data_IF_083405915046
#
_entry.id   IF_083405915046
#
_cell.length_a   1.000
_cell.length_b   1.000
_cell.length_c   1.000
_cell.angle_alpha   90.00
_cell.angle_beta   90.00
_cell.angle_gamma   90.00
#
_symmetry.space_group_name_H-M   'P 1'
#
loop_
_entity.id
_entity.type
_entity.pdbx_description
1 polymer ?
#
# COMPACT_ATOMS: atom_id res chain seq x y z
N UNK A 1 12.33 -4.53 -8.13
CA UNK A 1 13.13 -5.39 -7.87
C UNK A 1 12.87 -6.78 -8.93
N UNK A 2 11.52 -7.22 -8.31
CA UNK A 2 10.43 -8.63 -9.21
C UNK A 2 9.18 -8.04 -9.32
N UNK A 3 9.16 -8.51 -10.56
CA UNK A 3 7.60 -8.26 -11.44
C UNK A 3 7.03 -9.52 -11.27
N UNK A 4 5.89 -10.26 -10.62
CA UNK A 4 5.08 -11.45 -11.06
C UNK A 4 6.19 -12.77 -10.43
N UNK A 5 6.81 -12.42 -9.54
CA UNK A 5 8.09 -13.24 -8.96
C UNK A 5 9.56 -13.38 -9.98
N UNK A 6 9.33 -12.74 -10.96
CA UNK A 6 10.32 -12.65 -11.88
C UNK A 6 11.93 -11.34 -11.61
N UNK A 7 12.91 -12.17 -11.54
CA UNK A 7 13.51 -10.76 -10.84
C UNK A 7 13.73 -10.10 -12.54
N UNK A 8 13.55 -8.54 -12.10
CA UNK A 8 13.75 -7.34 -13.17
C UNK A 8 15.18 -5.96 -13.43
N UNK A 9 16.29 -6.75 -12.03
CA UNK A 9 17.13 -6.07 -11.78
C UNK A 9 18.07 -5.76 -13.26
N UNK A 10 18.26 -6.56 -14.23
CA UNK A 10 18.93 -6.12 -15.46
C UNK A 10 18.41 -5.91 -16.86
N UNK A 11 16.99 -5.80 -16.52
CA UNK A 11 16.17 -5.44 -17.50
C UNK A 11 16.00 -3.92 -17.86
N UNK A 12 15.66 -3.69 -18.92
CA UNK A 12 15.81 -2.03 -19.56
C UNK A 12 13.96 -1.79 -18.82
N UNK A 13 13.82 -0.32 -19.05
CA UNK A 13 12.93 0.61 -18.43
C UNK A 13 11.72 -0.14 -19.42
N UNK A 14 12.36 -0.22 -21.28
CA UNK A 14 11.10 -0.57 -21.86
C UNK A 14 10.90 -1.89 -22.03
N UNK A 15 11.86 -2.98 -21.40
CA UNK A 15 11.43 -4.30 -21.05
C UNK A 15 10.83 -4.56 -20.58
N UNK A 16 11.14 -3.88 -19.29
CA UNK A 16 9.55 -4.17 -17.70
C UNK A 16 8.50 -3.65 -18.86
N UNK A 17 8.39 -2.53 -19.34
CA UNK A 17 7.09 -1.75 -20.09
C UNK A 17 6.35 -2.95 -20.87
N UNK A 18 7.17 -3.40 -21.35
CA UNK A 18 6.81 -4.64 -22.49
C UNK A 18 6.02 -5.73 -22.18
N UNK A 19 6.68 -6.36 -20.88
CA UNK A 19 6.21 -7.30 -20.12
C UNK A 19 4.95 -6.82 -19.08
N UNK A 20 4.42 -5.72 -19.04
CA UNK A 20 3.67 -5.07 -18.32
C UNK A 20 1.77 -5.43 -19.07
N UNK A 21 3.11 -4.87 -19.99
CA UNK A 21 1.97 -4.21 -21.22
C UNK A 21 1.06 -5.49 -21.92
N UNK A 22 2.01 -7.18 -22.53
CA UNK A 22 1.95 -8.36 -22.48
C UNK A 22 0.58 -8.83 -21.64
N UNK A 23 0.87 -8.75 -20.35
CA UNK A 23 -0.05 -9.28 -18.92
C UNK A 23 -1.31 -8.72 -18.47
N UNK A 24 -1.57 -7.75 -19.16
CA UNK A 24 -3.08 -6.59 -18.94
C UNK A 24 -3.96 -7.05 -18.16
N UNK A 25 -4.30 -8.35 -18.27
CA UNK A 25 -5.18 -9.81 -17.97
C UNK A 25 -4.93 -10.11 -16.25
N UNK A 26 -3.51 -10.42 -16.07
CA UNK A 26 -2.69 -10.85 -14.82
C UNK A 26 -2.80 -10.28 -13.64
N UNK A 27 -3.41 -10.46 -12.34
CA UNK A 27 -3.46 -9.77 -11.35
C UNK A 27 -1.70 -9.37 -11.16
N UNK A 28 -1.29 -8.49 -11.03
CA UNK A 28 -0.17 -7.46 -10.81
C UNK A 28 0.38 -7.50 -9.47
N UNK A 29 2.03 -8.05 -8.50
CA UNK A 29 2.36 -8.55 -7.75
C UNK A 29 4.01 -8.10 -8.23
N UNK A 30 4.37 -7.02 -7.49
CA UNK A 30 5.36 -5.96 -7.56
C UNK A 30 6.01 -6.40 -6.16
N UNK A 31 7.34 -6.78 -6.74
CA UNK A 31 8.68 -6.51 -4.75
C UNK A 31 9.09 -5.50 -5.27
N UNK A 32 9.15 -4.45 -3.87
CA UNK A 32 9.66 -3.13 -3.91
C UNK A 32 10.77 -3.17 -2.65
N UNK A 33 11.59 -2.32 -2.66
CA UNK A 33 12.09 -1.85 -0.84
C UNK A 33 12.53 -1.05 -0.93
N UNK A 34 13.08 -0.34 0.09
CA UNK A 34 14.02 1.23 0.20
C UNK A 34 15.29 1.08 -0.61
N UNK A 35 16.11 2.46 -0.94
CA UNK A 35 17.01 2.22 -1.48
C UNK A 35 18.14 1.37 -0.59
N UNK A 36 17.96 1.90 0.77
CA UNK A 36 18.63 1.62 1.97
C UNK A 36 18.60 0.15 2.06
N UNK A 37 17.67 -0.69 2.18
CA UNK A 37 17.53 -2.23 2.56
C UNK A 37 17.90 -2.70 1.06
N UNK A 38 18.01 -2.08 0.23
CA UNK A 38 18.15 -2.80 -1.78
C UNK A 38 20.38 -2.71 -1.45
N UNK A 39 19.96 -1.53 -0.51
CA UNK A 39 22.08 -1.71 -0.64
C UNK A 39 22.22 -2.12 0.22
N UNK A 40 21.86 -2.63 1.50
CA UNK A 40 22.15 -3.62 2.29
C UNK A 40 22.19 -5.05 1.80
N UNK A 41 21.06 -5.41 1.43
CA UNK A 41 21.21 -6.83 0.88
C UNK A 41 21.92 -7.25 -0.09
N UNK A 42 22.35 -6.32 -0.88
CA UNK A 42 23.18 -7.06 -1.55
C UNK A 42 24.86 -6.61 -1.87
N UNK A 43 25.02 -5.86 -0.89
CA UNK A 43 26.38 -5.61 -0.11
C UNK A 43 26.51 -7.25 1.32
N UNK A 44 25.61 -7.76 1.44
CA UNK A 44 25.67 -9.19 2.13
C UNK A 44 25.46 -10.03 0.93
N UNK A 45 25.43 -9.83 -0.10
CA UNK A 45 24.93 -11.06 -0.95
C UNK A 45 23.61 -11.84 -0.51
N UNK A 46 22.76 -11.49 -0.03
CA UNK A 46 21.47 -12.01 0.40
C UNK A 46 20.38 -11.66 -0.98
N UNK A 47 19.96 -12.68 -1.58
CA UNK A 47 18.69 -12.14 -2.82
C UNK A 47 17.59 -12.01 -2.29
N UNK A 48 17.23 -10.95 -2.45
CA UNK A 48 15.60 -10.42 -2.49
C UNK A 48 14.37 -11.48 -3.56
N UNK A 49 13.43 -11.81 -2.16
CA UNK A 49 12.47 -12.73 -3.02
C UNK A 49 11.14 -12.27 -2.26
N UNK A 50 10.29 -12.39 -2.73
CA UNK A 50 9.00 -12.82 -1.96
C UNK A 50 8.64 -13.44 -1.08
N UNK A 51 9.84 -14.51 -0.39
CA UNK A 51 9.58 -15.67 0.73
C UNK A 51 10.09 -14.93 1.70
N UNK A 52 11.33 -13.95 1.51
CA UNK A 52 11.73 -13.59 3.14
C UNK A 52 10.75 -13.30 4.17
N UNK A 53 11.38 -13.38 4.96
CA UNK A 53 10.33 -13.04 6.59
C UNK A 53 10.31 -11.77 6.70
N UNK A 54 10.95 -10.77 6.20
CA UNK A 54 11.01 -9.49 6.70
C UNK A 54 10.17 -8.76 5.13
N UNK A 55 9.35 -9.52 4.09
CA UNK A 55 8.38 -9.24 3.48
C UNK A 55 7.23 -9.03 3.54
N UNK A 56 6.55 -8.06 3.62
CA UNK A 56 5.11 -7.41 4.02
C UNK A 56 4.02 -7.49 2.81
N UNK A 57 3.65 -8.88 2.62
CA UNK A 57 2.32 -8.39 1.29
C UNK A 57 1.21 -7.66 1.31
N UNK A 58 0.85 -6.60 0.71
CA UNK A 58 0.25 -5.56 0.66
C UNK A 58 -1.35 -6.16 0.35
N UNK A 59 -2.51 -6.10 0.95
CA UNK A 59 -3.84 -6.34 -0.04
C UNK A 59 -3.74 -6.03 -1.68
N UNK A 60 -4.37 -6.74 -2.37
CA UNK A 60 -4.73 -5.89 -3.80
C UNK A 60 -5.22 -4.97 -3.86
N UNK A 61 -4.92 -3.84 -4.78
CA UNK A 61 -5.61 -2.63 -4.93
C UNK A 61 -6.64 -2.77 -6.00
N UNK A 62 -7.75 -3.35 -5.32
CA UNK A 62 -9.34 -3.65 -6.36
C UNK A 62 -9.41 -2.16 -6.80
N UNK A 63 -9.65 -1.55 -7.97
CA UNK A 63 -10.29 -0.74 -8.44
C UNK A 63 -11.80 -0.28 -7.79
N UNK A 64 -11.93 0.46 -6.56
CA UNK A 64 -13.47 0.81 -6.56
C UNK A 64 -14.61 1.18 -6.95
N UNK A 65 -14.06 1.75 -8.39
CA UNK A 65 -15.21 2.05 -9.64
C UNK A 65 -15.98 0.74 -10.03
N UNK A 66 -15.37 -0.10 -9.48
CA UNK A 66 -16.30 -1.68 -10.02
C UNK A 66 -17.41 -2.21 -9.19
N UNK A 67 -16.95 -1.55 -7.47
CA UNK A 67 -18.01 -2.15 -6.93
C UNK A 67 -19.39 -1.29 -6.77
N UNK A 68 -19.51 -0.37 -7.37
CA UNK A 68 -20.80 0.26 -7.45
C UNK A 68 -22.00 -0.04 -7.68
N UNK A 69 -22.25 -1.31 -8.23
CA UNK A 69 -23.32 -2.02 -8.83
C UNK A 69 -23.25 -3.47 -8.29
N UNK A 70 -23.87 -3.09 -6.97
CA UNK A 70 -25.32 -4.32 -6.52
C UNK A 70 -25.42 -4.37 -5.54
N UNK A 71 -26.49 -3.24 -4.53
CA UNK A 71 -26.53 -3.50 -3.41
C UNK A 71 -27.18 -4.65 -2.85
N UNK A 72 -27.30 -5.38 -2.29
CA UNK A 72 -27.94 -6.58 -1.37
C UNK A 72 -27.22 -7.23 -0.46
N UNK A 73 -26.38 -7.09 0.73
CA UNK A 73 -27.23 -8.07 1.89
C UNK A 73 -26.66 -7.22 3.32
N UNK A 74 -27.91 -7.11 4.02
CA UNK A 74 -28.05 -6.33 4.98
C UNK A 74 -26.97 -7.31 6.09
N UNK A 75 -26.48 -6.74 7.03
CA UNK A 75 -25.96 -7.04 8.13
C UNK A 75 -25.44 -5.82 8.88
N UNK A 76 -26.37 -5.30 9.75
CA UNK A 76 -26.58 -4.35 10.61
C UNK A 76 -25.01 -4.93 11.53
N UNK A 77 -23.85 -4.64 11.06
CA UNK A 77 -22.32 -4.18 12.23
C UNK A 77 -22.06 -3.13 11.80
N UNK A 78 -22.81 -2.10 12.88
CA UNK A 78 -22.84 -0.68 13.68
C UNK A 78 -21.29 -0.98 13.70
N UNK A 79 -19.97 -1.20 12.78
CA UNK A 79 -18.75 -0.99 12.80
C UNK A 79 -18.46 0.28 13.17
N UNK A 80 -17.93 0.86 15.15
CA UNK A 80 -17.64 2.06 14.82
C UNK A 80 -16.41 2.44 13.37
N UNK A 81 -16.32 3.38 12.92
CA UNK A 81 -15.79 2.97 11.50
C UNK A 81 -14.10 4.08 12.55
N UNK A 82 -13.08 3.55 12.42
CA UNK A 82 -11.97 4.13 12.75
C UNK A 82 -11.41 5.42 11.87
N UNK A 83 -10.77 6.22 12.68
CA UNK A 83 -10.87 7.69 12.23
C UNK A 83 -9.23 7.76 12.39
N UNK A 84 -8.40 8.19 11.07
CA UNK A 84 -7.22 9.09 11.85
C UNK A 84 -6.56 9.98 11.44
N UNK A 85 -5.98 10.74 12.05
CA UNK A 85 -5.52 12.15 11.67
C UNK A 85 -3.87 11.84 11.61
N UNK A 86 -3.49 12.13 10.18
CA UNK A 86 -2.76 12.37 9.31
C UNK A 86 -1.97 13.73 9.23
N UNK A 87 -0.96 13.79 8.85
CA UNK A 87 0.10 15.14 9.03
C UNK A 87 0.49 14.79 7.71
N UNK A 88 0.65 15.37 6.54
CA UNK A 88 1.75 14.72 5.50
C UNK A 88 2.72 15.08 5.37
N UNK A 89 3.72 15.10 4.65
CA UNK A 89 5.41 15.02 5.05
C UNK A 89 5.68 15.92 4.50
N UNK A 90 4.79 16.21 3.13
CA UNK A 90 4.96 17.24 2.00
C UNK A 90 4.67 18.44 2.27
N UNK A 91 3.66 19.15 3.04
CA UNK A 91 2.91 19.99 3.10
C UNK A 91 3.06 20.44 4.70
N UNK A 92 3.16 19.63 5.68
CA UNK A 92 2.37 19.70 7.46
C UNK A 92 1.11 19.84 6.94
N UNK A 93 0.66 19.73 6.25
CA UNK A 93 -1.18 19.71 6.55
C UNK A 93 -1.98 18.60 7.18
N UNK A 94 -2.93 18.24 7.85
CA UNK A 94 -3.58 17.70 8.86
C UNK A 94 -4.43 17.34 7.90
N UNK A 95 -4.98 16.08 8.08
CA UNK A 95 -6.37 15.11 7.20
C UNK A 95 -6.64 14.59 8.45
N UNK A 96 -7.98 14.50 8.58
CA UNK A 96 -8.80 13.32 9.03
C UNK A 96 -9.34 12.47 8.17
N UNK A 97 -8.91 11.05 8.00
CA UNK A 97 -8.98 9.93 7.26
C UNK A 97 -9.71 8.71 7.83
N UNK A 98 -10.14 7.91 6.51
CA UNK A 98 -10.57 6.84 7.08
C UNK A 98 -9.61 5.50 7.00
N UNK A 99 -10.07 4.72 7.73
CA UNK A 99 -9.33 3.49 7.92
C UNK A 99 -9.29 3.25 6.26
N UNK A 100 -10.03 2.88 5.24
CA UNK A 100 -9.94 2.57 4.08
C UNK A 100 -8.99 3.85 3.14
N UNK A 101 -8.57 5.32 3.35
CA UNK A 101 -7.60 5.45 2.72
C UNK A 101 -6.39 5.50 3.32
N UNK A 102 -5.80 4.57 4.31
CA UNK A 102 -4.75 4.26 5.10
C UNK A 102 -4.15 3.02 4.37
N UNK A 103 -3.52 2.76 3.37
CA UNK A 103 -2.09 1.59 2.62
C UNK A 103 -1.75 0.70 4.12
N UNK A 104 -2.52 0.49 5.20
CA UNK A 104 -1.75 -0.29 6.35
C UNK A 104 -2.81 -0.91 6.63
N UNK A 105 -3.01 -2.35 7.30
CA UNK A 105 -3.88 -2.86 7.83
C UNK A 105 -4.23 -2.08 9.29
N UNK A 106 -5.46 -1.80 9.91
CA UNK A 106 -5.55 -1.21 11.06
C UNK A 106 -4.84 -1.93 12.71
N UNK A 107 -5.14 -3.11 12.36
CA UNK A 107 -3.77 -3.50 13.72
C UNK A 107 -2.42 -3.45 13.54
N UNK A 108 -1.66 -2.67 12.82
CA UNK A 108 -0.71 -2.58 12.65
C UNK A 108 -0.31 -0.94 12.48
N UNK A 109 -1.51 -0.03 12.51
CA UNK A 109 -1.05 1.12 12.29
C UNK A 109 -1.03 1.36 13.77
N UNK A 110 0.11 2.49 14.14
CA UNK A 110 0.58 2.89 15.70
C UNK A 110 0.32 4.45 15.32
N UNK A 111 0.80 4.83 16.51
CA UNK A 111 0.83 6.47 16.42
C UNK A 111 2.45 6.33 15.88
N UNK A 112 2.41 7.99 15.41
CA UNK A 112 3.47 7.86 14.52
C UNK A 112 4.47 7.81 13.92
N UNK A 113 3.58 6.74 13.10
CA UNK A 113 3.64 5.50 11.74
C UNK A 113 3.89 6.31 10.49
N UNK A 114 4.36 6.15 9.88
CA UNK A 114 4.48 6.66 8.27
C UNK A 114 3.85 5.88 7.26
N UNK A 115 2.70 6.29 6.74
CA UNK A 115 2.29 5.31 5.92
C UNK A 115 1.89 6.01 4.84
N UNK A 116 1.46 5.05 3.74
CA UNK A 116 0.94 5.87 2.13
C UNK A 116 -0.38 5.99 2.93
N UNK A 117 -1.13 7.69 2.47
CA UNK A 117 -2.44 7.49 2.36
C UNK A 117 -2.88 8.28 1.09
N UNK A 118 -4.20 7.36 0.94
CA UNK A 118 -4.71 8.58 -0.15
C UNK A 118 -5.95 9.48 0.22
N UNK A 119 -5.56 10.89 -0.54
CA UNK A 119 -6.59 11.92 -0.32
C UNK A 119 -6.64 12.40 -1.66
N UNK A 120 -7.85 12.53 -1.88
CA UNK A 120 -8.45 13.58 -2.93
C UNK A 120 -7.41 12.42 -4.55
N UNK A 121 -7.74 11.03 -4.33
CA UNK A 121 -7.04 10.34 -5.46
C UNK A 121 -5.75 10.09 -5.53
N UNK A 122 -4.71 11.04 -4.57
CA UNK A 122 -3.40 10.82 -4.45
C UNK A 122 -3.15 10.36 -3.94
N UNK A 123 -1.78 9.46 -3.75
CA UNK A 123 -0.92 8.74 -2.68
C UNK A 123 0.02 9.83 -2.46
N UNK A 124 0.29 10.06 -0.73
CA UNK A 124 0.92 10.58 -0.13
C UNK A 124 1.38 10.42 0.91
N UNK A 125 2.59 10.53 1.44
CA UNK A 125 3.24 10.05 2.57
C UNK A 125 3.15 10.53 4.06
N UNK A 126 2.50 10.16 4.57
CA UNK A 126 1.88 10.95 5.80
C UNK A 126 1.64 10.05 7.45
N UNK A 127 2.32 10.80 8.53
CA UNK A 127 2.72 10.67 9.87
C UNK A 127 1.21 10.50 10.76
N UNK A 128 0.89 9.34 11.14
CA UNK A 128 0.14 9.01 11.85
C UNK A 128 -0.08 9.76 12.86
N UNK A 129 -0.57 10.86 13.26
CA UNK A 129 -1.16 11.40 15.00
C UNK A 129 -1.64 11.04 15.81
N UNK A 130 -3.16 10.62 15.16
CA UNK A 130 -3.99 10.28 15.73
C UNK A 130 -5.06 8.94 15.64
N UNK A 131 -5.30 8.12 16.40
CA UNK A 131 -6.35 7.53 16.10
C UNK A 131 -7.35 7.30 16.94
N UNK A 132 -8.56 7.34 16.16
CA UNK A 132 -9.58 7.48 17.06
C UNK A 132 -11.04 6.36 16.47
N UNK A 133 -11.90 6.14 17.44
CA UNK A 133 -13.16 5.47 16.97
C UNK A 133 -14.29 6.65 16.72
N UNK A 134 -14.91 6.77 15.71
CA UNK A 134 -16.11 7.82 15.71
C UNK A 134 -17.63 7.05 16.23
N UNK A 135 -17.08 7.94 17.45
CA UNK A 135 -18.25 7.78 18.13
C UNK A 135 -20.01 8.77 17.56
N UNK A 136 -20.94 8.05 17.17
CA UNK A 136 -21.71 8.87 16.24
C UNK A 136 -22.65 10.10 17.67
#
# INVERSE_FOLDING_TARGET
>A
ICLNGINIEHETFDEITQRFNNQLNLPLQILVCSPATYHYYKTNNIHLHSHLLTVQHLKPVFDISLTKQNPTISTNLILSEMFYVVQLETNNMIYIVSQLSIFKSPEFIHLNDICFIEIENCYQRGQIKYKGLQDQ
#
